data_IF_926490903991
#
_entry.id   IF_926490903991
#
_cell.length_a   1.000
_cell.length_b   1.000
_cell.length_c   1.000
_cell.angle_alpha   90.00
_cell.angle_beta   90.00
_cell.angle_gamma   90.00
#
_symmetry.space_group_name_H-M   'P 1'
#
loop_
_entity.id
_entity.type
_entity.pdbx_description
1 polymer ?
#
# COMPACT_ATOMS: atom_id res chain seq x y z
N UNK A 1 -16.16 -13.50 9.48
CA UNK A 1 -16.24 -14.16 7.15
C UNK A 1 -15.26 -12.73 6.73
N UNK A 2 -13.95 -13.29 6.58
CA UNK A 2 -13.07 -12.70 5.75
C UNK A 2 -14.09 -12.64 4.67
N UNK A 3 -14.51 -11.15 3.86
CA UNK A 3 -14.82 -11.21 2.30
C UNK A 3 -13.48 -11.30 1.31
N UNK A 4 -14.71 -12.49 0.14
CA UNK A 4 -13.80 -12.91 -0.45
C UNK A 4 -14.32 -11.55 -1.89
N UNK A 5 -13.44 -10.90 -2.27
CA UNK A 5 -13.30 -10.58 -3.62
C UNK A 5 -13.40 -11.13 -4.57
N UNK A 6 -14.21 -10.97 -5.85
CA UNK A 6 -13.85 -11.70 -7.23
C UNK A 6 -12.73 -10.75 -7.93
N UNK A 7 -12.57 -11.09 -8.96
CA UNK A 7 -11.17 -11.06 -9.70
C UNK A 7 -11.68 -9.51 -10.21
N UNK A 8 -12.24 -9.28 -10.64
CA UNK A 8 -12.86 -7.87 -11.09
C UNK A 8 -13.09 -6.59 -9.88
N UNK A 9 -13.43 -6.90 -8.80
CA UNK A 9 -13.26 -6.26 -7.55
C UNK A 9 -11.62 -6.15 -6.92
N UNK A 10 -11.16 -7.02 -6.97
CA UNK A 10 -9.54 -7.18 -6.76
C UNK A 10 -8.88 -6.04 -8.07
N UNK A 11 -9.14 -6.24 -9.16
CA UNK A 11 -8.50 -4.88 -10.26
C UNK A 11 -9.04 -3.55 -9.64
N UNK A 12 -10.23 -3.42 -9.01
CA UNK A 12 -10.94 -1.94 -8.75
C UNK A 12 -10.50 -1.58 -7.62
N UNK A 13 -9.87 -2.64 -6.53
CA UNK A 13 -8.99 -2.31 -5.26
C UNK A 13 -7.48 -1.73 -5.50
N UNK A 14 -7.08 -2.28 -6.60
CA UNK A 14 -5.33 -2.23 -6.83
C UNK A 14 -5.60 -0.93 -7.85
N UNK A 15 -6.67 -0.95 -8.45
CA UNK A 15 -6.81 0.74 -9.17
C UNK A 15 -7.20 1.99 -8.33
N UNK A 16 -7.32 2.01 -6.92
CA UNK A 16 -7.36 2.55 -5.94
C UNK A 16 -5.99 3.46 -5.85
N UNK A 17 -5.31 2.97 -5.97
CA UNK A 17 -3.79 3.04 -5.68
C UNK A 17 -3.41 4.51 -6.43
N UNK A 18 -4.16 4.87 -7.28
CA UNK A 18 -4.01 6.03 -7.91
C UNK A 18 -5.05 7.33 -7.65
N UNK A 19 -6.00 7.08 -6.59
CA UNK A 19 -6.95 8.15 -5.91
C UNK A 19 -6.09 8.88 -5.05
N UNK A 20 -6.24 10.30 -4.59
CA UNK A 20 -6.22 10.92 -3.20
C UNK A 20 -6.55 10.67 -2.26
N UNK A 21 -6.21 10.13 -1.42
CA UNK A 21 -6.81 9.46 -0.14
C UNK A 21 -6.40 10.11 1.10
N UNK A 22 -7.05 10.57 1.75
CA UNK A 22 -6.63 11.04 3.37
C UNK A 22 -7.37 10.30 4.60
N UNK A 23 -6.62 10.42 5.71
CA UNK A 23 -6.47 9.81 6.22
C UNK A 23 -8.36 10.11 7.34
N UNK A 24 -8.84 8.47 7.69
CA UNK A 24 -10.54 8.22 7.43
C UNK A 24 -11.41 8.47 6.38
N UNK A 25 -11.22 8.40 5.44
CA UNK A 25 -11.30 8.15 4.03
C UNK A 25 -12.18 6.78 3.78
N UNK A 26 -13.16 6.52 3.37
CA UNK A 26 -13.83 4.93 3.01
C UNK A 26 -13.05 4.44 2.05
N UNK A 27 -12.55 3.63 1.96
CA UNK A 27 -12.32 2.89 0.65
C UNK A 27 -13.38 1.99 0.21
N UNK A 28 -13.93 2.63 -0.88
CA UNK A 28 -15.38 1.86 -1.62
C UNK A 28 -15.11 1.55 -2.74
N UNK A 29 -15.60 0.40 -3.09
CA UNK A 29 -16.09 -0.33 -4.41
C UNK A 29 -17.25 0.67 -5.14
N UNK A 30 -17.36 0.69 -6.52
CA UNK A 30 -18.51 1.02 -7.46
C UNK A 30 -19.37 0.03 -7.04
N UNK A 31 -19.82 -0.72 -6.74
CA UNK A 31 -20.78 -1.38 -5.92
C UNK A 31 -21.18 -1.03 -4.42
N UNK A 32 -20.85 0.03 -4.53
CA UNK A 32 -20.63 0.46 -3.31
C UNK A 32 -20.50 -0.24 -1.77
N UNK A 33 -19.49 -1.59 -2.21
CA UNK A 33 -19.18 -2.34 -0.61
C UNK A 33 -17.98 -1.52 -0.12
N UNK A 34 -17.72 -1.74 1.22
CA UNK A 34 -16.50 -0.95 1.64
C UNK A 34 -15.31 -2.37 2.24
N UNK A 35 -14.40 -2.19 2.03
CA UNK A 35 -13.12 -2.29 1.77
C UNK A 35 -12.77 -2.26 2.96
N UNK A 36 -12.51 -0.44 3.28
CA UNK A 36 -12.28 -0.67 4.94
C UNK A 36 -12.20 1.16 5.21
N UNK A 37 -11.08 1.94 5.80
CA UNK A 37 -10.75 2.69 6.19
C UNK A 37 -9.55 3.27 6.19
N UNK A 38 -9.07 4.10 5.60
CA UNK A 38 -7.84 4.88 5.39
C UNK A 38 -7.71 5.48 7.15
N UNK A 39 -6.50 4.30 7.63
CA UNK A 39 -5.79 4.73 8.84
C UNK A 39 -4.04 5.11 8.78
N UNK A 40 -3.58 4.91 7.37
CA UNK A 40 -1.92 5.35 7.57
C UNK A 40 -1.82 6.03 6.11
N UNK A 41 -1.46 7.30 5.87
CA UNK A 41 -1.07 7.61 4.94
C UNK A 41 0.38 7.71 4.67
N UNK A 42 1.13 7.30 3.90
CA UNK A 42 2.65 7.16 3.43
C UNK A 42 3.27 8.21 2.27
N UNK A 43 3.59 8.98 2.20
CA UNK A 43 4.29 9.67 0.76
C UNK A 43 5.90 10.09 1.74
N UNK A 44 6.82 9.06 1.29
CA UNK A 44 7.97 9.05 1.50
C UNK A 44 9.45 9.32 0.57
N UNK A 45 10.46 10.42 0.96
CA UNK A 45 11.77 10.28 0.41
C UNK A 45 12.15 9.38 -0.29
N UNK A 46 11.93 8.15 -0.14
CA UNK A 46 12.13 6.55 -1.11
C UNK A 46 11.44 6.78 -2.17
N UNK A 47 10.10 7.44 -2.37
CA UNK A 47 9.66 7.16 -3.44
C UNK A 47 8.22 6.27 -3.12
N UNK A 48 8.53 5.74 -1.86
CA UNK A 48 6.96 5.30 -1.60
C UNK A 48 5.76 5.96 -1.18
N UNK A 49 4.74 5.77 -2.05
CA UNK A 49 3.41 6.11 -1.61
C UNK A 49 2.21 5.01 -1.12
N UNK A 50 2.03 4.95 0.10
CA UNK A 50 1.15 3.75 0.22
C UNK A 50 -0.10 4.02 1.14
N UNK A 51 -1.51 3.03 1.30
CA UNK A 51 -2.29 3.78 1.73
C UNK A 51 -2.41 2.21 2.77
N UNK A 52 -2.68 2.31 4.46
CA UNK A 52 -2.92 1.28 4.89
C UNK A 52 -4.11 1.52 5.64
N UNK A 53 -5.20 0.68 4.96
CA UNK A 53 -6.80 0.23 5.11
C UNK A 53 -6.87 -0.56 6.32
N UNK A 54 -8.05 -0.72 7.24
CA UNK A 54 -8.34 -1.05 8.16
C UNK A 54 -9.52 -1.74 7.88
N UNK A 55 -10.37 -2.65 8.45
CA UNK A 55 -11.94 -2.55 8.96
C UNK A 55 -12.40 -1.37 9.52
N UNK A 56 -11.81 -1.03 10.51
CA UNK A 56 -12.60 0.73 11.20
C UNK A 56 -10.97 1.27 11.63
N UNK A 57 -11.25 2.44 11.21
CA UNK A 57 -10.63 3.59 11.34
C UNK A 57 -9.35 3.17 12.95
N UNK A 58 -8.33 3.04 12.81
CA UNK A 58 -7.42 2.62 13.82
C UNK A 58 -6.21 3.22 13.56
N UNK A 59 -5.98 4.52 13.78
CA UNK A 59 -4.32 4.82 13.31
C UNK A 59 -3.23 4.12 14.47
N UNK A 60 -2.12 4.27 13.87
CA UNK A 60 -0.99 4.02 14.72
C UNK A 60 -1.03 4.26 16.11
N UNK A 61 -1.56 5.84 16.27
CA UNK A 61 -1.93 6.48 17.69
C UNK A 61 -2.94 5.35 18.43
N UNK A 62 -3.52 4.62 18.31
CA UNK A 62 -4.72 3.93 18.59
C UNK A 62 -3.88 2.92 19.97
N UNK A 63 -4.94 2.45 20.61
CA UNK A 63 -4.81 1.68 22.12
C UNK A 63 -4.32 0.62 21.63
N UNK A 64 -3.67 -0.25 22.47
CA UNK A 64 -3.31 -2.14 21.96
C UNK A 64 -4.58 -2.89 22.18
N UNK A 65 -5.36 -2.58 22.61
CA UNK A 65 -6.73 -3.35 22.96
C UNK A 65 -7.57 -2.72 21.62
N UNK A 66 -7.30 -1.59 21.16
CA UNK A 66 -8.06 -1.04 19.82
C UNK A 66 -7.72 -1.53 18.14
N UNK A 67 -5.98 -2.05 18.39
CA UNK A 67 -5.59 -2.48 17.49
C UNK A 67 -5.57 -3.62 16.86
N UNK A 68 -5.50 -4.30 18.62
CA UNK A 68 -5.79 -5.71 18.06
C UNK A 68 -7.34 -6.83 18.09
N UNK A 69 -8.11 -5.39 17.89
CA UNK A 69 -9.90 -5.97 17.55
C UNK A 69 -9.59 -5.69 15.61
N UNK A 70 -8.60 -4.84 15.30
CA UNK A 70 -8.81 -5.54 13.96
C UNK A 70 -8.77 -6.21 13.27
N UNK A 71 -9.37 -7.05 12.31
CA UNK A 71 -9.63 -7.81 11.49
C UNK A 71 -8.68 -8.13 10.11
N UNK A 72 -8.80 -7.07 9.52
CA UNK A 72 -8.80 -7.25 8.05
C UNK A 72 -7.58 -6.27 7.83
N UNK A 73 -6.39 -5.67 7.24
CA UNK A 73 -5.58 -4.82 6.53
C UNK A 73 -5.33 -5.07 5.50
N UNK A 74 -5.48 -3.90 4.34
CA UNK A 74 -5.23 -3.68 3.24
C UNK A 74 -4.32 -2.99 2.95
N UNK A 75 -2.77 -3.10 2.84
CA UNK A 75 -1.84 -2.04 2.24
C UNK A 75 -2.19 -2.17 0.68
N UNK A 76 -2.15 -1.17 0.14
CA UNK A 76 -2.38 -0.11 -1.13
C UNK A 76 -1.01 0.54 -1.54
N UNK A 77 -0.07 -0.13 -2.59
CA UNK A 77 1.07 0.59 -3.18
C UNK A 77 1.10 1.57 -4.38
N UNK A 78 0.93 1.96 -4.11
CA UNK A 78 1.27 3.20 -5.82
C UNK A 78 2.27 2.84 -6.32
N UNK A 79 1.81 2.64 -7.52
CA UNK A 79 2.49 2.01 -8.73
C UNK A 79 3.61 3.40 -8.99
N UNK A 80 4.46 3.72 -10.19
CA UNK A 80 5.27 4.29 -10.67
C UNK A 80 4.50 5.41 -11.82
N UNK A 81 3.99 6.69 -11.69
CA UNK A 81 3.01 7.52 -12.46
C UNK A 81 4.07 7.66 -13.97
N UNK A 82 3.66 7.65 -14.81
CA UNK A 82 3.79 7.82 -16.41
C UNK A 82 3.99 9.53 -16.80
N UNK A 83 2.99 10.31 -15.95
CA UNK A 83 2.98 11.62 -15.86
C UNK A 83 4.77 12.09 -15.55
N UNK A 84 4.77 13.11 -16.64
CA UNK A 84 6.30 13.82 -16.80
C UNK A 84 6.36 15.10 -15.48
N UNK A 85 6.01 14.30 -14.58
CA UNK A 85 5.96 15.16 -13.60
C UNK A 85 7.64 15.01 -12.90
N UNK A 86 8.39 16.08 -12.43
CA UNK A 86 9.25 15.20 -11.69
C UNK A 86 9.47 14.07 -10.92
N UNK A 87 8.43 13.66 -10.02
CA UNK A 87 8.57 12.60 -9.27
C UNK A 87 8.10 11.38 -10.33
N UNK A 88 7.75 11.33 -11.42
CA UNK A 88 7.67 10.16 -12.47
C UNK A 88 9.27 10.19 -13.26
N UNK A 89 10.00 11.15 -13.39
CA UNK A 89 11.29 10.87 -13.65
C UNK A 89 11.73 10.58 -12.47
N UNK A 90 12.02 10.86 -11.24
CA UNK A 90 12.79 10.10 -10.65
C UNK A 90 12.12 8.60 -9.87
N UNK A 91 10.63 8.11 -10.09
CA UNK A 91 10.72 7.00 -10.09
C UNK A 91 11.32 6.17 -11.60
N UNK A 92 11.48 6.33 -12.53
CA UNK A 92 11.54 5.93 -13.62
C UNK A 92 13.13 6.23 -13.83
N UNK A 93 13.77 6.68 -13.43
CA UNK A 93 15.72 6.77 -13.50
C UNK A 93 16.47 5.80 -11.84
N UNK A 94 15.59 6.26 -10.85
CA UNK A 94 16.16 5.24 -9.54
C UNK A 94 15.90 4.34 -9.24
N UNK A 95 14.22 3.54 -10.09
CA UNK A 95 13.72 2.02 -9.15
C UNK A 95 13.81 1.40 -10.55
N UNK A 96 13.25 1.92 -11.68
CA UNK A 96 12.53 1.07 -12.76
C UNK A 96 13.68 0.44 -13.90
N UNK A 97 14.49 2.05 -14.00
CA UNK A 97 15.48 1.77 -15.27
C UNK A 97 16.44 0.82 -14.64
N UNK A 98 16.59 1.05 -13.24
CA UNK A 98 18.00 -0.25 -11.98
C UNK A 98 17.43 -1.30 -12.24
N UNK A 99 16.07 -1.36 -11.95
CA UNK A 99 15.39 -2.98 -12.19
C UNK A 99 15.66 -3.96 -13.39
N UNK A 100 15.44 -2.74 -14.10
CA UNK A 100 15.46 -3.76 -15.43
C UNK A 100 16.61 -3.89 -16.19
N UNK A 101 17.73 -3.06 -16.10
CA UNK A 101 18.87 -3.43 -15.90
C UNK A 101 19.69 -4.59 -15.22
N UNK A 102 19.06 -4.90 -13.87
CA UNK A 102 19.34 -6.03 -13.05
C UNK A 102 18.98 -6.69 -13.22
N UNK A 103 17.57 -7.27 -13.69
CA UNK A 103 16.80 -8.44 -14.37
C UNK A 103 17.86 -8.98 -15.35
N UNK A 104 18.21 -8.48 -16.52
CA UNK A 104 19.18 -8.31 -17.78
C UNK A 104 20.13 -8.72 -17.11
N UNK A 105 21.07 -8.21 -15.86
CA UNK A 105 22.41 -9.33 -15.70
C UNK A 105 22.26 -10.62 -14.54
N UNK A 106 21.34 -11.03 -14.49
CA UNK A 106 20.85 -12.65 -13.90
C UNK A 106 21.25 -12.28 -12.20
N UNK A 107 20.39 -10.99 -11.85
CA UNK A 107 19.81 -10.89 -10.43
C UNK A 107 21.03 -10.88 -9.09
N UNK A 108 21.66 -9.94 -8.79
CA UNK A 108 23.13 -9.42 -8.22
C UNK A 108 22.29 -8.07 -7.47
N UNK A 109 21.32 -7.50 -7.47
CA UNK A 109 21.42 -6.20 -6.94
C UNK A 109 20.49 -6.08 -5.48
N UNK A 110 20.71 -5.23 -4.24
CA UNK A 110 19.96 -5.22 -3.18
C UNK A 110 19.27 -4.18 -3.90
N UNK A 111 17.71 -4.76 -2.67
CA UNK A 111 16.40 -4.52 -3.12
C UNK A 111 16.78 -2.87 -3.24
N UNK A 112 15.88 -2.23 -4.23
CA UNK A 112 15.57 -0.78 -4.44
C UNK A 112 15.16 0.56 -2.96
N UNK A 113 15.86 1.57 -2.90
CA UNK A 113 15.40 2.25 -1.80
C UNK A 113 13.72 2.09 -1.38
N UNK A 114 13.09 2.22 -2.45
CA UNK A 114 11.63 1.90 -2.77
C UNK A 114 10.89 0.56 -2.32
N UNK A 115 11.33 -0.40 -2.62
CA UNK A 115 11.33 -1.77 -2.45
C UNK A 115 11.54 -1.83 -0.71
N UNK A 116 12.55 -1.43 -0.41
CA UNK A 116 13.05 -1.82 1.35
C UNK A 116 11.65 -1.09 2.22
N UNK A 117 11.65 0.37 1.37
CA UNK A 117 10.64 1.08 2.35
C UNK A 117 9.31 0.43 2.12
N UNK A 118 8.63 0.02 1.18
CA UNK A 118 7.51 -0.29 1.05
C UNK A 118 7.38 -1.89 1.91
N UNK A 119 8.49 -2.57 1.89
CA UNK A 119 8.66 -3.80 2.78
C UNK A 119 8.67 -3.42 4.09
N UNK A 120 9.05 -2.49 4.55
CA UNK A 120 8.99 -2.01 6.22
C UNK A 120 8.08 -1.74 6.52
N UNK A 121 7.24 -0.94 5.69
CA UNK A 121 5.76 -0.54 6.02
C UNK A 121 4.68 -1.91 6.37
N UNK A 122 4.77 -2.87 4.96
CA UNK A 122 3.88 -3.91 5.40
C UNK A 122 4.45 -4.57 6.95
N UNK A 123 5.66 -4.35 7.15
CA UNK A 123 6.60 -5.12 7.91
C UNK A 123 5.43 -4.72 9.49
N UNK A 124 5.72 -3.00 9.50
CA UNK A 124 5.11 -2.37 10.26
C UNK A 124 3.92 -2.48 10.52
N UNK A 125 2.79 -2.40 9.03
CA UNK A 125 1.49 -2.62 9.33
C UNK A 125 1.10 -4.03 10.18
N UNK A 126 1.64 -5.37 9.71
CA UNK A 126 1.36 -6.48 10.20
C UNK A 126 2.13 -6.48 11.95
N UNK A 127 2.41 -5.71 12.06
CA UNK A 127 2.85 -5.78 13.39
C UNK A 127 2.32 -4.70 14.50
N UNK A 128 1.76 -3.61 13.96
CA UNK A 128 0.91 -2.79 13.72
C UNK A 128 -0.77 -3.25 14.21
N UNK A 129 -0.75 -4.12 13.46
CA UNK A 129 -2.53 -5.00 13.81
C UNK A 129 -1.98 -6.66 13.72
N UNK A 130 -1.26 -7.08 14.84
CA UNK A 130 -1.03 -8.64 15.01
C UNK A 130 -2.14 -10.14 14.89
N UNK A 131 -3.43 -9.65 15.23
CA UNK A 131 -4.59 -10.32 14.90
C UNK A 131 -5.41 -10.25 13.45
N UNK A 132 -5.20 -9.70 12.73
CA UNK A 132 -5.27 -9.07 11.36
C UNK A 132 -5.21 -10.08 9.98
N UNK A 133 -5.78 -9.91 9.35
CA UNK A 133 -5.70 -10.45 7.75
C UNK A 133 -4.98 -9.79 7.09
N UNK A 134 -3.81 -9.48 6.59
CA UNK A 134 -3.18 -8.93 5.76
C UNK A 134 -3.30 -9.04 4.43
N UNK A 135 -3.92 -8.13 3.60
CA UNK A 135 -3.53 -8.50 1.84
C UNK A 135 -2.60 -7.67 1.50
N UNK A 136 -2.39 -7.35 0.56
CA UNK A 136 -1.70 -6.49 -0.77
C UNK A 136 -1.52 -6.52 -2.07
#
# INVERSE_FOLDING_TARGET
MTKAYSDEERVEIASKEYEEWLIKDEVRLDNNDLVGVISIVNDKSTGEQSFVITDKYCPASSSIEQRNQVKEVTVIYRGSSFELSSDAVKDWLLNDIPTGIQVINGGGAVATPQLQSSAETLKNAMELYPNAQVFV
#
